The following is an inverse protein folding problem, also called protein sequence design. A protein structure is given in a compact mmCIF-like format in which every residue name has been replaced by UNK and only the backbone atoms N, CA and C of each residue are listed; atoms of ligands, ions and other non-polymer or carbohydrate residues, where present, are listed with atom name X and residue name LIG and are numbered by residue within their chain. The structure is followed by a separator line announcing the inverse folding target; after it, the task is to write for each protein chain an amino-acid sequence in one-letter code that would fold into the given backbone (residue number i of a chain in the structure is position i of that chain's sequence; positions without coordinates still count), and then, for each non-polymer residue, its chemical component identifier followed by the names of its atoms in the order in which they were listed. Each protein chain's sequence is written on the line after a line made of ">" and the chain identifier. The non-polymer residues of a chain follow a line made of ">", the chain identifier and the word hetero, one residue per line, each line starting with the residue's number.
data_IF_522939944984
#
_entry.id   IF_522939944984
#
_cell.length_a   1.000
_cell.length_b   1.000
_cell.length_c   1.000
_cell.angle_alpha   90.00
_cell.angle_beta   90.00
_cell.angle_gamma   90.00
#
_symmetry.space_group_name_H-M   'P 1'
#
loop_
_entity.id
_entity.type
_entity.pdbx_description
1 polymer ?
#
# COMPACT_ATOMS: atom_id res chain seq x y z
N UNK A 1 -4.43 -1.21 12.93
CA UNK A 1 -4.88 -2.21 13.73
C UNK A 1 -3.66 -2.22 14.57
N UNK A 2 -3.39 -1.82 15.86
CA UNK A 2 -2.21 -2.35 16.63
C UNK A 2 -2.65 -2.47 17.39
N UNK A 3 -1.79 -3.92 17.56
CA UNK A 3 -2.21 -4.73 19.00
C UNK A 3 -0.50 -4.56 19.95
N UNK A 4 -0.95 -4.25 21.11
CA UNK A 4 -0.01 -4.63 22.34
C UNK A 4 -0.32 -6.41 22.48
N UNK A 5 0.47 -6.66 23.18
CA UNK A 5 0.46 -8.13 23.44
C UNK A 5 0.85 -7.91 25.01
N UNK A 6 0.39 -9.16 25.76
CA UNK A 6 0.65 -9.37 26.85
C UNK A 6 1.76 -8.84 27.79
N UNK A 7 2.89 -8.49 27.21
CA UNK A 7 3.86 -8.45 27.65
C UNK A 7 4.43 -6.83 27.24
N UNK A 8 3.46 -5.97 26.63
CA UNK A 8 4.08 -4.68 26.51
C UNK A 8 5.07 -4.72 24.65
N UNK A 9 5.13 -5.72 24.54
CA UNK A 9 5.43 -5.46 22.64
C UNK A 9 4.26 -5.38 21.90
N UNK A 10 4.91 -4.32 21.01
CA UNK A 10 4.37 -3.71 20.04
C UNK A 10 4.16 -4.70 18.34
N UNK A 11 3.38 -5.48 18.37
CA UNK A 11 2.91 -6.74 17.21
C UNK A 11 3.14 -5.94 16.21
N UNK A 12 4.34 -6.31 15.29
CA UNK A 12 4.21 -5.68 13.54
C UNK A 12 3.34 -5.18 13.19
N UNK A 13 3.55 -3.93 13.19
CA UNK A 13 2.01 -3.22 12.37
C UNK A 13 2.52 -3.24 10.65
N UNK A 14 1.72 -3.17 9.68
CA UNK A 14 1.97 -2.82 7.89
C UNK A 14 1.97 -1.89 7.77
N UNK A 15 3.39 -1.40 7.09
CA UNK A 15 3.03 0.32 6.71
C UNK A 15 2.15 -0.09 5.56
N UNK A 16 0.97 0.78 5.15
CA UNK A 16 0.30 0.76 4.03
C UNK A 16 0.64 2.29 2.95
N UNK A 17 0.47 1.94 1.88
CA UNK A 17 0.04 3.23 0.99
C UNK A 17 -1.00 3.09 -0.16
N UNK A 18 -1.91 3.77 0.20
CA UNK A 18 -2.81 3.85 -1.18
C UNK A 18 -2.69 5.06 -2.08
N UNK A 19 -2.53 4.44 -3.37
CA UNK A 19 -1.93 5.22 -4.45
C UNK A 19 -3.68 5.43 -5.15
N UNK A 20 -4.11 6.72 -5.41
CA UNK A 20 -5.11 7.16 -6.42
C UNK A 20 -4.74 7.75 -7.86
N UNK A 21 -6.01 7.43 -8.63
CA UNK A 21 -5.66 7.96 -10.14
C UNK A 21 -5.07 9.07 -11.00
N UNK A 22 -4.31 10.14 -10.11
CA UNK A 22 -3.86 11.22 -9.91
C UNK A 22 -2.63 11.29 -9.72
N UNK A 23 -2.59 10.28 -8.56
CA UNK A 23 -0.87 10.67 -8.41
C UNK A 23 -1.71 11.26 -6.47
N UNK A 24 -2.53 11.40 -6.14
CA UNK A 24 -2.65 11.43 -4.76
C UNK A 24 -2.68 10.49 -3.99
N UNK A 25 -2.55 10.39 -2.92
CA UNK A 25 -2.52 9.13 -2.01
C UNK A 25 -2.63 9.51 -0.75
N UNK A 26 -2.72 8.01 0.49
CA UNK A 26 -3.08 7.88 2.02
C UNK A 26 -1.82 7.56 2.55
N UNK A 27 -1.58 7.79 3.07
CA UNK A 27 -0.30 7.06 4.45
C UNK A 27 -1.14 6.34 5.76
N UNK A 28 -0.64 5.55 6.76
CA UNK A 28 -1.17 5.36 7.77
C UNK A 28 -0.03 5.85 9.03
N UNK A 29 -0.15 5.58 10.00
CA UNK A 29 1.03 5.55 11.00
C UNK A 29 2.56 5.50 10.48
N UNK A 30 2.34 4.02 10.46
CA UNK A 30 3.57 3.10 9.79
C UNK A 30 4.39 3.24 8.77
N UNK A 31 3.24 3.85 7.60
CA UNK A 31 3.51 4.71 6.56
C UNK A 31 4.22 6.30 5.99
N UNK A 32 4.37 6.84 7.27
CA UNK A 32 4.27 8.37 7.95
C UNK A 32 5.95 8.33 7.07
N UNK A 33 6.03 9.25 5.98
CA UNK A 33 7.17 9.84 5.35
C UNK A 33 7.24 9.08 3.64
N UNK A 34 6.21 8.35 3.55
CA UNK A 34 5.98 8.18 2.00
C UNK A 34 5.85 9.09 1.44
N UNK A 35 6.54 9.06 0.13
CA UNK A 35 5.83 9.95 -1.28
C UNK A 35 5.47 9.12 -2.12
N UNK A 36 4.49 9.78 -2.55
CA UNK A 36 3.81 9.12 -4.02
C UNK A 36 3.88 10.31 -4.69
N UNK A 37 4.37 9.82 -6.43
CA UNK A 37 4.72 10.74 -7.28
C UNK A 37 3.92 10.30 -8.86
N UNK A 38 3.29 10.60 -9.36
CA UNK A 38 2.78 9.97 -10.54
C UNK A 38 3.55 10.61 -11.85
N UNK A 39 4.27 9.83 -12.49
CA UNK A 39 5.03 9.57 -13.27
C UNK A 39 4.45 9.72 -14.42
N UNK A 40 3.91 9.38 -15.22
CA UNK A 40 3.30 8.79 -16.26
C UNK A 40 1.62 8.53 -15.65
N UNK A 41 0.52 8.42 -17.21
CA UNK A 41 -0.30 7.11 -17.10
C UNK A 41 0.12 5.77 -16.66
N UNK A 42 -0.74 5.60 -16.02
CA UNK A 42 -0.77 4.12 -14.90
C UNK A 42 1.04 3.74 -14.85
N UNK A 43 1.86 4.80 -14.05
CA UNK A 43 3.14 5.11 -13.61
C UNK A 43 3.19 6.07 -12.52
N UNK A 44 3.46 5.22 -10.83
CA UNK A 44 3.46 5.61 -10.06
C UNK A 44 4.59 5.32 -9.16
N UNK A 45 5.64 6.54 -9.07
CA UNK A 45 7.06 5.87 -7.97
C UNK A 45 6.76 6.68 -5.94
N UNK A 46 6.84 5.34 -5.71
CA UNK A 46 6.80 5.34 -4.63
C UNK A 46 8.03 6.00 -3.63
N UNK A 47 8.29 6.61 -2.66
CA UNK A 47 9.49 7.20 -2.39
C UNK A 47 9.62 7.28 -0.61
N UNK A 48 10.70 6.76 0.44
CA UNK A 48 10.85 6.72 1.46
C UNK A 48 10.47 5.50 1.93
N UNK A 49 10.57 4.47 1.82
CA UNK A 49 10.36 2.98 1.73
C UNK A 49 11.80 2.54 1.55
N UNK A 50 12.09 1.19 1.59
CA UNK A 50 13.24 0.61 1.42
C UNK A 50 13.16 -1.27 0.29
N UNK A 51 11.78 -1.21 0.19
CA UNK A 51 11.04 -1.54 -0.59
C UNK A 51 9.55 -2.56 -0.23
N UNK A 52 9.21 -3.76 -0.79
CA UNK A 52 7.97 -3.79 -0.90
C UNK A 52 8.17 -4.55 0.84
N UNK A 53 7.07 -4.79 1.71
CA UNK A 53 7.03 -5.63 3.04
C UNK A 53 7.65 -6.52 3.04
N UNK A 54 8.82 -6.81 3.59
CA UNK A 54 8.98 -8.55 4.00
C UNK A 54 8.18 -9.74 4.43
N UNK A 55 7.52 -9.16 5.19
CA UNK A 55 6.30 -10.06 5.78
C UNK A 55 5.46 -11.08 5.10
N UNK A 56 5.70 -12.51 4.88
CA UNK A 56 4.69 -13.23 4.07
C UNK A 56 3.13 -13.48 4.71
N UNK A 57 3.08 -12.99 6.11
CA UNK A 57 1.76 -12.95 6.34
C UNK A 57 0.87 -12.03 5.85
N UNK A 58 1.71 -10.85 5.54
CA UNK A 58 1.06 -9.79 4.71
C UNK A 58 1.12 -9.26 3.39
N UNK A 59 2.40 -9.84 2.81
CA UNK A 59 2.65 -9.79 1.83
C UNK A 59 2.70 -10.90 0.40
N UNK A 60 1.97 -11.94 0.95
CA UNK A 60 2.30 -13.12 0.73
C UNK A 60 2.94 -13.19 -0.18
N UNK A 61 3.55 -13.71 -1.77
CA UNK A 61 4.51 -14.65 -2.95
C UNK A 61 4.84 -13.53 -3.08
N UNK A 62 4.12 -12.81 -3.59
CA UNK A 62 4.15 -11.63 -5.28
C UNK A 62 3.92 -10.31 -4.44
N UNK A 63 4.44 -9.98 -2.92
CA UNK A 63 4.15 -8.64 -2.69
C UNK A 63 2.77 -8.17 -2.25
N UNK A 64 2.28 -7.15 -0.98
CA UNK A 64 1.46 -6.74 -0.57
C UNK A 64 0.64 -5.99 -1.46
N UNK A 65 0.55 -6.24 -2.13
CA UNK A 65 -0.83 -5.42 -3.43
C UNK A 65 -2.78 -6.06 -3.38
N UNK A 66 -3.42 -4.84 -3.00
CA UNK A 66 -4.22 -4.93 -3.63
C UNK A 66 -4.85 -4.15 -4.68
N UNK A 67 -5.54 -4.47 -5.23
CA UNK A 67 -5.86 -3.74 -6.89
C UNK A 67 -7.41 -3.77 -7.11
N UNK A 68 -7.85 -2.58 -7.43
CA UNK A 68 -9.28 -2.40 -7.95
C UNK A 68 -10.20 -3.88 -8.43
N UNK A 69 -11.13 -3.92 -7.60
CA UNK A 69 -11.96 -5.48 -8.31
C UNK A 69 -13.33 -4.83 -8.77
N UNK A 70 -14.23 -5.00 -9.57
CA UNK A 70 -15.80 -4.98 -10.01
C UNK A 70 -16.76 -5.74 -8.89
N UNK A 71 -17.57 -5.36 -8.54
CA UNK A 71 -18.86 -6.01 -8.27
C UNK A 71 -18.71 -7.60 -7.99
N UNK A 72 -18.40 -8.16 -9.00
CA UNK A 72 -18.18 -9.49 -9.80
C UNK A 72 -17.30 -9.94 -8.83
N UNK A 73 -15.83 -9.29 -8.24
CA UNK A 73 -14.35 -9.81 -8.05
C UNK A 73 -13.38 -9.76 -9.00
N UNK A 74 -14.23 -9.07 -10.26
CA UNK A 74 -13.13 -9.50 -11.39
C UNK A 74 -11.89 -8.30 -11.07
N UNK A 75 -10.89 -8.53 -11.74
CA UNK A 75 -9.27 -7.09 -10.90
C UNK A 75 -9.80 -6.06 -12.28
N UNK A 76 -9.89 -4.66 -12.46
CA UNK A 76 -10.07 -3.52 -13.40
C UNK A 76 -9.26 -3.55 -13.83
N UNK A 77 -7.81 -3.97 -13.41
CA UNK A 77 -6.11 -3.52 -13.66
C UNK A 77 -5.70 -4.93 -14.01
N UNK A 78 -4.22 -4.90 -14.35
CA UNK A 78 -3.05 -5.65 -14.23
C UNK A 78 -2.42 -4.20 -13.11
N UNK A 79 -1.32 -5.27 -12.87
CA UNK A 79 -0.62 -4.25 -12.19
C UNK A 79 1.17 -5.27 -12.23
N UNK A 80 1.98 -4.54 -12.67
CA UNK A 80 3.10 -4.80 -12.66
C UNK A 80 4.17 -4.23 -11.66
N UNK A 81 4.97 -4.39 -11.36
CA UNK A 81 5.83 -3.15 -10.32
C UNK A 81 7.51 -3.76 -10.33
N UNK A 82 8.41 -2.60 -9.82
CA UNK A 82 9.89 -3.11 -9.45
C UNK A 82 10.25 -2.01 -8.48
N UNK A 83 10.86 -2.93 -7.61
CA UNK A 83 11.81 -2.35 -6.60
C UNK A 83 13.08 -1.79 -7.05
N UNK A 84 13.53 -0.48 -6.87
CA UNK A 84 14.66 0.05 -6.92
C UNK A 84 15.70 -0.24 -6.29
N UNK A 85 17.19 -0.14 -6.73
CA UNK A 85 18.23 -0.18 -5.81
C UNK A 85 18.28 0.49 -4.88
N UNK A 86 17.53 1.89 -4.63
CA UNK A 86 17.19 2.58 -3.61
C UNK A 86 16.16 2.29 -2.53
N UNK A 87 15.51 0.98 -2.69
CA UNK A 87 14.23 1.03 -2.22
C UNK A 87 13.32 1.55 -2.78
N UNK A 88 12.88 2.52 -3.30
CA UNK A 88 11.50 2.61 -4.15
C UNK A 88 11.12 2.03 -4.80
N UNK A 89 9.32 1.99 -4.59
CA UNK A 89 8.63 1.06 -5.61
C UNK A 89 8.33 1.98 -6.76
N UNK A 90 8.25 1.20 -8.01
CA UNK A 90 7.66 1.96 -9.51
C UNK A 90 6.29 0.51 -9.58
N UNK A 91 5.34 1.32 -9.23
CA UNK A 91 4.25 0.64 -9.50
C UNK A 91 3.18 1.22 -11.26
N UNK A 92 3.08 0.25 -11.98
CA UNK A 92 2.67 -0.06 -13.17
C UNK A 92 1.16 -0.27 -13.21
N UNK A 93 0.35 0.26 -13.68
CA UNK A 93 -1.17 0.06 -13.74
C UNK A 93 -1.78 -0.12 -15.38
N UNK A 94 -2.01 -1.51 -16.16
CA UNK A 94 -2.37 -1.65 -17.32
C UNK A 94 -4.49 -2.23 -17.40
N UNK A 95 -4.56 -1.98 -18.38
CA UNK A 95 -6.55 -2.30 -18.64
C UNK A 95 -6.22 -2.89 -18.52
N UNK A 96 -7.70 -4.06 -17.30
CA UNK A 96 -7.53 -5.29 -17.48
C UNK A 96 -8.89 -5.65 -18.25
N UNK A 97 -9.11 -6.23 -19.29
CA UNK A 97 -10.51 -6.99 -20.42
C UNK A 97 -10.82 -8.07 -19.51
N UNK A 98 -11.43 -8.36 -19.09
CA UNK A 98 -12.36 -10.15 -19.37
C UNK A 98 -13.07 -10.56 -20.20
N UNK A 99 -12.78 -11.20 -21.10
CA UNK A 99 -13.18 -11.78 -22.71
C UNK A 99 -14.29 -12.29 -22.82
N UNK A 100 -14.24 -13.46 -21.40
CA UNK A 100 -15.17 -14.78 -21.35
C UNK A 100 -16.21 -13.87 -20.09
N UNK A 101 -16.33 -13.00 -19.67
CA UNK A 101 -17.20 -12.28 -19.18
C UNK A 101 -18.30 -11.84 -20.08
N UNK A 102 -19.91 -11.63 -19.36
CA UNK A 102 -20.58 -11.16 -20.09
C UNK A 102 -21.00 -9.74 -20.55
N UNK A 103 -21.27 -9.37 -21.77
CA UNK A 103 -20.81 -7.46 -22.16
C UNK A 103 -20.59 -6.54 -21.26
N UNK A 104 -21.53 -7.04 -19.88
CA UNK A 104 -21.81 -5.71 -19.42
C UNK A 104 -21.10 -5.88 -18.40
N UNK A 105 -20.04 -6.69 -18.15
CA UNK A 105 -19.37 -7.38 -16.71
C UNK A 105 -17.74 -7.47 -17.23
N UNK A 106 -17.46 -7.22 -18.76
CA UNK A 106 -15.99 -7.22 -19.38
C UNK A 106 -14.67 -6.05 -18.85
N UNK A 107 -15.29 -5.19 -18.26
CA UNK A 107 -14.58 -4.29 -17.71
C UNK A 107 -13.56 -3.39 -19.36
N UNK A 108 -14.49 -2.87 -20.20
CA UNK A 108 -14.03 -2.58 -21.18
C UNK A 108 -14.18 -1.06 -21.00
N UNK A 109 -12.98 -0.05 -21.19
CA UNK A 109 -13.01 1.25 -21.20
C UNK A 109 -13.11 1.73 -22.72
N UNK A 110 -13.99 2.62 -22.80
CA UNK A 110 -14.76 3.49 -23.96
C UNK A 110 -15.69 4.34 -24.17
N UNK A 111 -16.36 4.59 -25.13
CA UNK A 111 -17.32 5.69 -24.95
C UNK A 111 -18.41 5.08 -26.26
N UNK A 112 -19.80 5.08 -26.19
CA UNK A 112 -21.19 4.69 -26.67
C UNK A 112 -21.35 6.15 -27.73
N UNK A 113 -21.03 6.56 -28.86
CA UNK A 113 -21.80 7.64 -29.21
C UNK A 113 -23.33 7.47 -29.64
N UNK A 114 -24.10 8.44 -29.70
CA UNK A 114 -25.61 8.52 -30.03
C UNK A 114 -26.15 7.65 -30.80
N UNK A 115 -25.41 6.76 -31.79
CA UNK A 115 -26.10 6.12 -32.36
C UNK A 115 -25.57 4.48 -32.08
N UNK A 116 -25.46 4.56 -30.85
CA UNK A 116 -25.25 2.93 -29.97
C UNK A 116 -23.79 2.80 -30.10
N UNK A 117 -22.63 3.15 -30.97
CA UNK A 117 -21.94 2.12 -31.47
C UNK A 117 -20.51 2.55 -30.32
N UNK A 118 -20.29 1.17 -29.48
CA UNK A 118 -19.56 1.49 -28.65
C UNK A 118 -17.81 1.61 -29.31
N UNK A 119 -16.71 2.46 -29.18
CA UNK A 119 -16.23 2.43 -29.18
C UNK A 119 -14.90 2.38 -27.99
N UNK A 120 -13.87 1.28 -28.22
CA UNK A 120 -12.78 1.21 -27.14
C UNK A 120 -11.95 2.05 -27.36
N UNK A 121 -11.41 2.69 -26.07
CA UNK A 121 -10.06 4.25 -26.01
C UNK A 121 -9.33 3.47 -25.07
N UNK A 122 -9.07 2.35 -24.80
CA UNK A 122 -8.03 1.58 -24.22
C UNK A 122 -8.25 0.00 -24.55
N UNK A 123 -7.29 -0.65 -25.08
CA UNK A 123 -6.96 -2.36 -25.23
C UNK A 123 -7.02 -3.00 -24.11
N UNK A 124 -6.96 -4.26 -23.93
CA UNK A 124 -6.46 -5.13 -22.61
C UNK A 124 -4.70 -5.14 -22.58
N UNK A 125 -4.32 -4.70 -21.92
CA UNK A 125 -2.73 -4.48 -21.23
C UNK A 125 -2.14 -3.38 -21.73
N UNK A 126 -3.32 -2.06 -21.96
CA UNK A 126 -2.69 -0.97 -22.52
C UNK A 126 -2.75 -0.12 -20.90
N UNK A 127 -1.26 0.82 -21.06
CA UNK A 127 -1.32 1.94 -19.59
C UNK A 127 -2.52 2.67 -19.43
N UNK A 128 -3.02 2.31 -18.13
CA UNK A 128 -4.09 3.40 -17.60
C UNK A 128 -3.86 3.72 -16.26
N UNK A 129 -4.56 4.75 -16.12
CA UNK A 129 -4.33 5.23 -14.49
C UNK A 129 -5.37 4.48 -13.79
N UNK A 130 -5.05 4.26 -12.27
CA UNK A 130 -6.26 3.28 -11.11
C UNK A 130 -7.05 3.78 -11.48
N UNK A 131 -8.56 3.52 -11.66
CA UNK A 131 -9.64 3.59 -11.59
C UNK A 131 -9.78 4.94 -10.84
N UNK A 132 -10.77 6.12 -10.87
CA UNK A 132 -10.88 7.19 -10.43
C UNK A 132 -12.14 6.71 -8.95
N UNK A 133 -12.85 5.62 -8.93
CA UNK A 133 -13.79 5.49 -7.84
C UNK A 133 -12.65 3.92 -6.98
N UNK A 134 -11.66 4.16 -6.84
CA UNK A 134 -10.78 3.26 -6.41
C UNK A 134 -9.08 3.46 -6.52
N UNK A 135 -8.43 2.77 -5.48
CA UNK A 135 -7.40 2.65 -5.54
C UNK A 135 -6.30 2.04 -5.51
N UNK A 136 -5.16 1.63 -5.63
CA UNK A 136 -4.09 0.28 -5.34
C UNK A 136 -4.09 0.86 -3.68
N UNK A 137 -3.43 -0.28 -2.99
CA UNK A 137 -2.94 -0.47 -1.89
C UNK A 137 -2.04 -1.48 -1.97
N UNK A 138 -0.90 -0.74 -1.18
CA UNK A 138 0.64 -1.17 -1.26
C UNK A 138 1.58 -1.21 0.11
N UNK A 139 1.91 -2.38 0.13
CA UNK A 139 2.32 -2.57 1.42
C UNK A 139 4.07 -2.37 1.64
N UNK A 140 4.71 -1.88 2.07
CA UNK A 140 5.64 -1.05 2.22
C UNK A 140 6.42 -1.70 3.64
N UNK A 141 7.81 -1.94 2.95
CA UNK A 141 9.00 -1.61 4.41
C UNK A 141 9.39 -0.72 4.55
N UNK A 142 9.49 0.07 5.87
CA UNK A 142 10.14 1.45 6.17
C UNK A 142 11.19 1.25 6.73
N UNK A 143 12.09 1.93 6.41
CA UNK A 143 13.94 1.74 7.47
C UNK A 143 13.37 2.25 8.47
N UNK A 144 14.40 1.32 9.81
CA UNK A 144 14.65 1.40 11.09
C UNK A 144 14.05 2.72 11.41
N UNK A 145 14.97 3.85 10.54
CA UNK A 145 15.38 5.39 10.88
C UNK A 145 14.11 5.82 10.86
N UNK A 146 13.14 5.70 10.34
CA UNK A 146 11.21 5.70 10.12
C UNK A 146 11.13 6.75 11.13
N UNK A 147 10.04 7.48 10.63
CA UNK A 147 9.29 8.55 11.50
C UNK A 147 8.26 8.14 13.14
N UNK A 148 7.87 6.59 12.36
CA UNK A 148 7.19 5.42 13.27
C UNK A 148 8.35 5.33 14.33
N UNK A 149 9.49 4.15 13.36
CA UNK A 149 10.26 3.46 13.98
C UNK A 149 11.04 4.30 14.93
N UNK A 150 11.50 5.25 14.89
CA UNK A 150 11.70 6.66 16.25
C UNK A 150 11.25 6.32 17.22
N UNK A 151 9.76 6.73 16.86
CA UNK A 151 9.06 7.04 18.19
C UNK A 151 8.47 6.11 18.97
N UNK A 152 8.30 4.76 18.25
CA UNK A 152 8.24 3.42 18.81
C UNK A 152 9.29 2.97 19.92
N UNK A 153 10.95 3.49 19.32
CA UNK A 153 11.78 3.19 20.48
C UNK A 153 12.09 3.86 21.30
N UNK A 154 11.93 5.31 21.08
CA UNK A 154 11.66 6.68 22.36
C UNK A 154 10.62 6.27 23.17
N UNK A 155 9.59 5.26 22.86
CA UNK A 155 8.33 4.96 24.03
C UNK A 155 9.06 3.93 24.47
N UNK A 156 9.38 3.07 24.17
CA UNK A 156 10.17 1.69 24.73
C UNK A 156 11.37 2.38 25.25
N UNK A 157 12.24 2.93 25.11
CA UNK A 157 13.30 3.46 26.16
C UNK A 157 12.58 3.88 27.28
N UNK A 158 11.33 5.12 27.22
CA UNK A 158 10.56 6.10 28.19
C UNK A 158 10.29 4.61 29.26
N UNK A 159 9.46 3.91 28.61
CA UNK A 159 8.85 2.62 29.35
C UNK A 159 9.68 1.83 30.03
N UNK A 160 10.76 1.77 29.64
CA UNK A 160 11.82 0.52 30.64
C UNK A 160 12.49 1.81 31.48
N UNK A 161 12.74 2.74 31.06
CA UNK A 161 13.59 3.79 32.46
C UNK A 161 12.37 3.80 33.27
N UNK A 162 11.11 4.01 32.85
CA UNK A 162 10.10 4.37 34.17
C UNK A 162 10.02 2.68 34.82
N UNK A 163 9.77 1.66 34.59
CA UNK A 163 10.08 0.57 34.58
C UNK A 163 11.60 0.56 36.10
N UNK A 164 12.37 0.51 35.46
CA UNK A 164 13.89 0.68 36.57
C UNK A 164 13.74 1.74 37.62
N UNK A 165 13.20 2.33 37.36
CA UNK A 165 12.71 3.76 38.27
C UNK A 165 11.74 3.37 39.46
N UNK A 166 10.77 2.87 39.03
CA UNK A 166 9.57 2.42 40.00
C UNK A 166 10.65 0.83 40.99
N UNK A 167 11.02 -0.03 40.40
CA UNK A 167 11.49 -1.23 40.94
C UNK A 167 12.71 -0.67 41.87
N UNK A 168 13.53 0.27 41.86
CA UNK A 168 14.40 0.55 42.52
C UNK A 168 13.67 1.15 43.75
N UNK A 169 12.13 2.26 44.09
CA UNK A 169 11.93 2.62 44.89
C UNK A 169 10.82 1.38 45.62
N UNK A 170 10.61 0.43 45.04
CA UNK A 170 10.31 -0.59 46.01
C UNK A 170 11.55 -1.40 46.96
N UNK A 171 12.37 -1.44 46.42
CA UNK A 171 13.59 -1.93 47.21
C UNK A 171 14.06 -0.82 48.35
N UNK A 172 14.09 0.13 48.82
CA UNK A 172 14.17 1.04 49.58
C UNK A 172 13.31 1.12 50.69
N UNK A 173 12.60 -0.09 51.41
CA UNK A 173 11.41 -0.01 51.89
C UNK A 173 11.84 -0.69 53.15
N UNK A 174 12.99 -1.59 53.22
CA UNK A 174 13.49 -1.78 54.96
C UNK A 174 14.27 -1.32 56.12
#
# INVERSE_FOLDING_TARGET
>A
NTVVDGNGFIKQASPVVRIFSDGGYETNDESEGVVVTRIQTGEYLIEGCTGLNADAAWGGIDGGFEIPVDRNKQPRIWLDYKVNADGSILVRTFHRVHPSAPPFAQNRIGNTDNDGVFTETAADGEPVDIPADSFVSVRVEMPEDSVWNKKQEATRIAMEEARMKEGRTDGNNV
#
